data_IF_054696298328
#
_entry.id   IF_054696298328
#
_cell.length_a   1.000
_cell.length_b   1.000
_cell.length_c   1.000
_cell.angle_alpha   90.00
_cell.angle_beta   90.00
_cell.angle_gamma   90.00
#
_symmetry.space_group_name_H-M   'P 1'
#
loop_
_entity.id
_entity.type
_entity.pdbx_description
1 polymer ?
#
# COMPACT_ATOMS: atom_id res chain seq x y z
N UNK A 1 -30.23 -52.60 60.31
CA UNK A 1 -29.50 -51.32 60.54
C UNK A 1 -28.20 -50.93 59.34
N UNK A 2 -28.34 -49.91 58.95
CA UNK A 2 -27.74 -49.25 58.51
C UNK A 2 -26.67 -49.53 56.80
N UNK A 3 -26.89 -48.78 56.21
CA UNK A 3 -25.87 -48.32 55.04
C UNK A 3 -24.73 -49.62 54.35
N UNK A 4 -24.23 -49.33 52.58
CA UNK A 4 -24.05 -48.46 52.59
C UNK A 4 -24.18 -48.27 50.90
N UNK A 5 -24.10 -47.06 50.08
CA UNK A 5 -23.92 -46.99 48.70
C UNK A 5 -22.84 -47.38 47.98
N UNK A 6 -23.11 -47.29 46.78
CA UNK A 6 -21.89 -47.22 45.74
C UNK A 6 -22.41 -47.27 44.19
N UNK A 7 -22.65 -45.45 44.03
CA UNK A 7 -22.68 -45.64 42.65
C UNK A 7 -21.24 -45.11 42.61
N UNK A 8 -20.62 -45.60 41.29
CA UNK A 8 -19.47 -44.88 40.60
C UNK A 8 -19.27 -45.75 39.07
N UNK A 9 -19.98 -44.78 37.82
CA UNK A 9 -18.93 -44.17 37.34
C UNK A 9 -18.25 -44.62 36.30
N UNK A 10 -19.11 -44.70 34.58
CA UNK A 10 -17.69 -44.98 33.73
C UNK A 10 -18.34 -44.92 32.12
N UNK A 11 -18.61 -43.29 32.55
CA UNK A 11 -18.52 -42.65 30.76
C UNK A 11 -18.08 -41.47 31.07
N UNK A 12 -16.41 -40.85 30.63
CA UNK A 12 -16.41 -40.48 29.71
C UNK A 12 -15.34 -40.24 28.80
N UNK A 13 -15.67 -40.27 27.48
CA UNK A 13 -14.45 -40.08 26.68
C UNK A 13 -14.96 -39.65 25.54
N UNK A 14 -15.40 -38.60 24.73
CA UNK A 14 -16.00 -38.62 23.05
C UNK A 14 -15.87 -37.21 23.19
N UNK A 15 -15.51 -36.02 23.69
CA UNK A 15 -15.94 -35.18 23.49
C UNK A 15 -14.57 -33.98 24.26
N UNK A 16 -13.36 -34.47 23.09
CA UNK A 16 -12.15 -33.13 23.44
C UNK A 16 -11.26 -33.29 22.28
N UNK A 17 -11.67 -34.43 21.09
CA UNK A 17 -11.06 -34.49 19.74
C UNK A 17 -11.18 -33.60 18.74
N UNK A 18 -12.47 -33.06 18.79
CA UNK A 18 -13.03 -32.05 17.55
C UNK A 18 -12.72 -30.50 17.54
N UNK A 19 -12.26 -30.19 18.64
CA UNK A 19 -11.95 -28.67 18.69
C UNK A 19 -10.43 -28.54 18.49
N UNK A 20 -9.58 -28.92 18.73
CA UNK A 20 -8.14 -28.71 18.16
C UNK A 20 -8.43 -28.88 17.10
N UNK A 21 -9.24 -30.29 16.06
CA UNK A 21 -8.98 -30.11 14.75
C UNK A 21 -9.34 -28.98 13.90
N UNK A 22 -9.99 -28.69 14.01
CA UNK A 22 -11.15 -27.55 13.30
C UNK A 22 -9.63 -26.11 13.56
N UNK A 23 -9.84 -25.61 14.32
CA UNK A 23 -8.63 -24.70 14.63
C UNK A 23 -7.19 -24.85 13.89
N UNK A 24 -6.54 -26.16 14.05
CA UNK A 24 -5.62 -26.27 13.47
C UNK A 24 -6.02 -26.62 11.93
N UNK A 25 -6.95 -26.87 11.25
CA UNK A 25 -7.45 -26.70 9.86
C UNK A 25 -7.86 -25.06 9.64
N UNK A 26 -8.67 -24.32 10.04
CA UNK A 26 -8.97 -23.09 9.81
C UNK A 26 -7.51 -22.36 9.74
N UNK A 27 -6.26 -22.69 10.57
CA UNK A 27 -5.05 -21.81 10.50
C UNK A 27 -4.07 -22.08 9.91
N UNK A 28 -4.51 -23.61 9.55
CA UNK A 28 -3.23 -24.13 7.56
C UNK A 28 -4.33 -23.64 6.80
N UNK A 29 -5.59 -23.29 6.41
CA UNK A 29 -6.21 -22.88 5.27
C UNK A 29 -5.75 -21.45 5.18
N UNK A 30 -6.28 -20.72 6.21
CA UNK A 30 -5.95 -19.16 6.01
C UNK A 30 -4.35 -18.94 5.62
N UNK A 31 -3.30 -19.79 6.00
CA UNK A 31 -1.82 -19.59 6.05
C UNK A 31 -1.60 -19.84 4.37
N UNK A 32 -2.20 -20.64 3.90
CA UNK A 32 -2.08 -21.52 2.28
C UNK A 32 -2.82 -20.49 1.74
N UNK A 33 -3.55 -19.60 2.14
CA UNK A 33 -4.45 -18.70 1.05
C UNK A 33 -3.51 -17.60 0.95
N UNK A 34 -3.07 -17.24 2.42
CA UNK A 34 -1.98 -16.29 2.53
C UNK A 34 -1.09 -16.03 1.66
N UNK A 35 -0.27 -17.26 1.52
CA UNK A 35 0.57 -17.45 0.82
C UNK A 35 0.63 -17.91 -0.77
N UNK A 36 -0.95 -18.07 -1.53
CA UNK A 36 -1.26 -17.81 -2.37
C UNK A 36 -1.60 -16.68 -2.96
N UNK A 37 -2.29 -15.52 -2.09
CA UNK A 37 -1.88 -14.34 -2.50
C UNK A 37 -0.86 -13.83 -2.61
N UNK A 38 0.02 -13.41 -1.54
CA UNK A 38 1.42 -13.20 -1.78
C UNK A 38 1.99 -12.40 -3.21
N UNK A 39 2.23 -11.47 -3.59
CA UNK A 39 2.83 -10.96 -4.24
C UNK A 39 4.42 -10.42 -4.14
N UNK A 40 5.37 -10.00 -5.10
CA UNK A 40 6.28 -9.15 -4.95
C UNK A 40 6.07 -7.90 -5.64
N UNK A 41 6.30 -6.90 -4.74
CA UNK A 41 6.27 -5.65 -5.74
C UNK A 41 7.99 -5.04 -5.91
N UNK A 42 8.35 -4.45 -6.69
CA UNK A 42 9.48 -3.60 -6.71
C UNK A 42 9.06 -2.45 -7.95
N UNK A 43 10.64 -1.75 -7.65
CA UNK A 43 10.32 -0.12 -8.42
C UNK A 43 11.22 0.14 -9.20
N UNK A 44 11.40 0.95 -10.32
CA UNK A 44 12.16 1.84 -10.99
C UNK A 44 12.45 3.09 -10.65
N UNK A 45 12.80 3.86 -9.94
CA UNK A 45 12.88 5.55 -10.15
C UNK A 45 13.71 6.16 -11.16
N UNK A 46 12.73 7.35 -11.49
CA UNK A 46 13.67 8.00 -12.00
C UNK A 46 13.49 7.87 -13.77
N UNK A 47 14.36 8.19 -14.31
CA UNK A 47 14.62 8.01 -15.66
C UNK A 47 16.42 7.47 -16.68
N UNK A 48 16.73 6.86 -17.15
CA UNK A 48 17.92 6.71 -17.00
C UNK A 48 19.09 7.68 -17.80
N UNK A 49 18.61 8.47 -18.49
CA UNK A 49 19.05 9.68 -19.20
C UNK A 49 19.08 11.01 -18.02
N UNK A 50 20.51 10.88 -17.45
CA UNK A 50 20.63 12.19 -16.82
C UNK A 50 20.77 13.10 -17.04
N UNK A 51 20.22 14.26 -18.58
CA UNK A 51 19.78 15.36 -18.57
C UNK A 51 18.11 15.35 -18.32
N UNK A 52 17.36 14.36 -19.05
CA UNK A 52 16.00 13.87 -18.68
C UNK A 52 15.68 13.73 -17.38
N UNK A 53 17.00 13.18 -16.36
CA UNK A 53 16.65 13.05 -14.65
C UNK A 53 17.14 14.70 -13.92
N UNK A 54 17.98 15.54 -14.80
CA UNK A 54 17.93 16.71 -14.33
C UNK A 54 16.90 17.54 -14.24
N UNK A 55 16.21 17.88 -15.96
CA UNK A 55 15.16 18.45 -16.01
C UNK A 55 13.83 17.85 -15.09
N UNK A 56 13.35 16.06 -14.68
CA UNK A 56 12.63 16.19 -14.27
C UNK A 56 12.78 16.61 -12.59
N UNK A 57 14.31 16.77 -11.99
CA UNK A 57 14.53 17.18 -10.89
C UNK A 57 13.88 18.78 -10.70
N UNK A 58 14.73 19.56 -11.63
CA UNK A 58 14.60 20.78 -12.04
C UNK A 58 13.12 21.41 -11.70
N UNK A 59 12.08 20.44 -12.40
CA UNK A 59 10.55 20.73 -12.29
C UNK A 59 9.99 19.93 -11.31
N UNK A 60 10.73 19.70 -10.76
CA UNK A 60 10.30 19.08 -9.06
C UNK A 60 9.04 17.99 -9.22
N UNK A 61 9.49 17.17 -10.48
CA UNK A 61 9.04 16.00 -10.96
C UNK A 61 9.11 14.16 -10.42
N UNK A 62 8.80 13.82 -9.63
CA UNK A 62 8.96 12.20 -9.46
C UNK A 62 8.21 11.78 -10.48
N UNK A 63 9.10 10.34 -10.89
CA UNK A 63 8.64 9.14 -11.73
C UNK A 63 8.92 8.17 -11.16
N UNK A 64 8.02 6.96 -10.50
CA UNK A 64 8.64 6.01 -9.97
C UNK A 64 7.33 4.99 -11.02
N UNK A 65 8.08 3.13 -11.53
CA UNK A 65 8.02 2.34 -12.22
C UNK A 65 7.29 1.46 -11.45
N UNK A 66 6.44 0.93 -11.11
CA UNK A 66 5.47 -0.06 -10.10
C UNK A 66 5.88 -1.58 -10.79
N UNK A 67 6.37 -2.40 -10.36
CA UNK A 67 6.45 -3.87 -11.59
C UNK A 67 5.79 -4.74 -10.15
N UNK A 68 4.17 -5.33 -10.14
CA UNK A 68 4.01 -5.85 -9.59
C UNK A 68 4.24 -7.57 -10.49
N UNK A 69 4.31 -8.94 -9.15
CA UNK A 69 4.42 -10.06 -9.87
C UNK A 69 4.03 -11.12 -8.67
N UNK A 70 2.45 -12.32 -9.29
CA UNK A 70 2.73 -13.03 -8.44
C UNK A 70 1.31 -13.75 -9.23
N UNK A 71 0.79 -14.56 -9.10
CA UNK A 71 -0.48 -15.25 -9.56
C UNK A 71 -1.43 -14.59 -9.70
N UNK A 72 -1.47 -14.44 -7.82
CA UNK A 72 -2.83 -13.86 -7.32
C UNK A 72 -3.01 -12.33 -8.26
N UNK A 73 -2.78 -12.23 -8.99
CA UNK A 73 -3.01 -10.20 -9.46
C UNK A 73 -3.80 -10.96 -10.94
N UNK A 74 -3.31 -12.39 -11.16
CA UNK A 74 -4.02 -12.73 -13.00
C UNK A 74 -5.71 -12.51 -12.67
N UNK A 75 -6.02 -12.26 -13.60
CA UNK A 75 -7.64 -12.00 -14.33
C UNK A 75 -8.04 -10.55 -12.94
N UNK A 76 -7.36 -9.71 -12.82
CA UNK A 76 -7.74 -8.70 -11.86
C UNK A 76 -7.69 -7.44 -12.19
N UNK A 77 -8.37 -6.91 -11.93
CA UNK A 77 -7.85 -5.12 -12.30
C UNK A 77 -7.39 -4.18 -11.25
N UNK A 78 -6.25 -3.25 -11.47
CA UNK A 78 -5.99 -3.08 -9.96
C UNK A 78 -6.70 -1.19 -10.29
N UNK A 79 -7.11 -1.25 -8.69
CA UNK A 79 -7.74 0.49 -8.42
C UNK A 79 -6.42 1.42 -7.77
N UNK A 80 -6.34 2.60 -8.67
CA UNK A 80 -5.44 3.47 -7.62
C UNK A 80 -6.34 4.64 -6.90
N UNK A 81 -5.99 4.83 -5.54
CA UNK A 81 -6.59 6.14 -4.65
C UNK A 81 -5.69 6.21 -4.29
N UNK A 82 -5.96 8.31 -4.08
CA UNK A 82 -4.96 8.85 -2.92
C UNK A 82 -5.86 9.69 -2.32
N UNK A 83 -5.28 8.90 -0.84
CA UNK A 83 -6.03 9.56 0.42
C UNK A 83 -4.95 11.10 1.19
N UNK A 84 -6.08 11.36 1.49
CA UNK A 84 -5.75 13.09 1.98
C UNK A 84 -5.63 12.70 3.47
N UNK A 85 -4.83 13.35 4.47
CA UNK A 85 -4.46 13.39 5.67
C UNK A 85 -4.42 14.82 5.97
N UNK A 86 -4.67 15.25 7.29
CA UNK A 86 -4.63 16.64 7.66
C UNK A 86 -5.02 15.88 9.49
N UNK A 87 -3.80 16.65 10.06
CA UNK A 87 -3.46 16.35 11.37
C UNK A 87 -3.38 14.81 11.86
N UNK A 88 -2.95 13.67 10.61
CA UNK A 88 -3.08 12.78 10.89
C UNK A 88 -4.49 12.37 11.11
N UNK A 89 -5.80 12.81 10.28
CA UNK A 89 -6.74 12.29 10.23
C UNK A 89 -6.87 12.06 8.52
N UNK A 90 -7.98 10.68 8.16
CA UNK A 90 -8.05 10.71 6.82
C UNK A 90 -9.75 11.70 6.83
N UNK A 91 -9.50 12.79 5.79
CA UNK A 91 -10.40 13.58 5.10
C UNK A 91 -10.98 13.51 3.94
N UNK A 92 -10.08 12.88 2.79
CA UNK A 92 -11.05 12.62 1.99
C UNK A 92 -10.15 11.48 1.35
N UNK A 93 -10.76 10.73 0.42
CA UNK A 93 -10.05 9.75 -0.67
C UNK A 93 -10.61 9.92 -1.69
N UNK A 94 -9.92 10.01 -3.20
CA UNK A 94 -9.85 9.85 -4.83
C UNK A 94 -9.38 8.90 -5.02
N UNK A 95 -10.20 9.03 -6.61
CA UNK A 95 -10.04 7.84 -7.22
C UNK A 95 -8.39 8.73 -8.16
N UNK A 96 -7.36 7.66 -8.64
CA UNK A 96 -6.40 8.16 -9.76
C UNK A 96 -6.71 7.26 -10.82
N UNK A 97 -7.11 6.14 -10.43
CA UNK A 97 -7.29 5.17 -11.73
C UNK A 97 -8.25 3.72 -11.34
N UNK A 98 -9.50 4.17 -11.56
CA UNK A 98 -10.23 2.65 -12.26
C UNK A 98 -10.90 2.82 -13.37
N UNK A 99 -10.69 1.53 -13.83
CA UNK A 99 -11.11 1.08 -15.17
C UNK A 99 -11.65 -0.21 -15.42
N UNK A 100 -12.33 -0.69 -14.40
CA UNK A 100 -13.16 -2.03 -14.06
C UNK A 100 -14.26 -2.12 -14.80
N UNK A 101 -14.74 -3.10 -15.60
CA UNK A 101 -15.72 -3.23 -16.71
C UNK A 101 -14.98 -3.38 -18.16
N UNK A 102 -13.37 -3.11 -18.35
CA UNK A 102 -13.43 -2.72 -19.38
C UNK A 102 -12.38 -3.75 -19.72
N UNK A 103 -12.45 -4.98 -20.16
CA UNK A 103 -11.38 -5.91 -20.73
C UNK A 103 -10.38 -5.92 -20.92
N UNK A 104 -9.85 -4.79 -21.52
CA UNK A 104 -8.45 -4.11 -21.95
C UNK A 104 -7.56 -3.70 -20.97
N UNK A 105 -8.16 -3.30 -19.80
CA UNK A 105 -7.78 -2.94 -18.07
C UNK A 105 -7.33 -4.40 -17.85
N UNK A 106 -7.81 -5.52 -17.89
CA UNK A 106 -7.58 -6.66 -17.07
C UNK A 106 -6.38 -6.96 -16.98
N UNK A 107 -5.46 -7.79 -15.95
CA UNK A 107 -4.26 -8.32 -16.19
C UNK A 107 -4.33 -9.27 -16.10
N UNK A 108 -3.68 -9.57 -17.68
CA UNK A 108 -3.84 -11.04 -18.39
C UNK A 108 -2.61 -12.07 -18.04
N UNK A 109 -1.88 -11.64 -17.01
CA UNK A 109 -0.55 -12.07 -16.83
C UNK A 109 -0.55 -12.44 -15.19
N UNK A 110 0.51 -12.95 -14.87
CA UNK A 110 1.30 -12.87 -13.33
C UNK A 110 1.90 -11.88 -12.98
N UNK A 111 2.05 -10.98 -14.17
CA UNK A 111 2.89 -9.59 -14.20
C UNK A 111 2.39 -8.27 -14.60
N UNK A 112 2.35 -7.23 -13.88
CA UNK A 112 1.82 -6.17 -14.61
C UNK A 112 2.60 -5.19 -13.95
N UNK A 113 2.48 -3.39 -14.96
CA UNK A 113 3.08 -2.48 -14.33
C UNK A 113 3.07 -1.23 -14.61
N UNK A 114 3.33 -0.28 -14.24
CA UNK A 114 2.53 1.31 -14.35
C UNK A 114 3.66 1.95 -13.65
N UNK A 115 3.65 3.27 -15.09
CA UNK A 115 4.72 4.33 -14.47
C UNK A 115 3.41 5.26 -13.77
N UNK A 116 4.43 5.96 -12.51
CA UNK A 116 3.25 6.81 -11.55
C UNK A 116 4.20 8.25 -11.73
N UNK A 117 3.75 9.10 -12.25
CA UNK A 117 4.72 10.21 -12.40
C UNK A 117 3.56 11.50 -11.94
N UNK A 118 4.60 12.26 -10.78
CA UNK A 118 3.76 13.23 -9.52
C UNK A 118 5.26 14.25 -10.21
N UNK A 119 4.06 15.73 -10.10
CA UNK A 119 4.99 17.17 -10.05
C UNK A 119 4.14 17.95 -9.04
N UNK A 120 4.99 17.65 -7.87
CA UNK A 120 4.88 19.05 -6.83
C UNK A 120 5.00 20.41 -7.04
N UNK A 121 3.46 21.09 -7.45
CA UNK A 121 3.34 22.78 -8.59
C UNK A 121 3.23 23.73 -6.61
N UNK A 122 2.77 24.59 -7.12
CA UNK A 122 2.81 26.05 -6.16
C UNK A 122 1.17 25.87 -5.31
N UNK A 123 0.46 25.39 -6.35
CA UNK A 123 -0.70 25.18 -5.38
C UNK A 123 -1.30 24.07 -6.02
N UNK A 124 -0.77 22.65 -5.87
CA UNK A 124 -1.23 21.46 -6.80
C UNK A 124 -0.18 20.19 -6.83
N UNK A 125 -0.42 19.21 -6.46
CA UNK A 125 0.33 18.07 -7.00
C UNK A 125 -0.43 17.52 -8.08
N UNK A 126 -0.17 17.26 -9.13
CA UNK A 126 -0.62 16.85 -10.37
C UNK A 126 -0.04 15.06 -10.37
N UNK A 127 -0.66 14.24 -10.61
CA UNK A 127 -0.21 12.48 -10.85
C UNK A 127 -0.92 12.50 -12.54
N UNK A 128 -0.37 11.62 -13.02
CA UNK A 128 -0.51 10.68 -14.06
C UNK A 128 0.44 9.31 -13.69
N UNK A 129 -0.77 8.45 -14.30
CA UNK A 129 -0.23 7.51 -14.36
C UNK A 129 -0.50 6.83 -16.04
N UNK A 130 0.92 5.60 -16.32
CA UNK A 130 0.81 5.39 -17.43
C UNK A 130 1.19 3.84 -17.55
N UNK A 131 0.41 3.42 -17.97
CA UNK A 131 0.65 1.53 -18.31
C UNK A 131 1.41 1.81 -19.76
N UNK A 132 2.08 0.43 -20.07
CA UNK A 132 2.04 0.17 -21.54
C UNK A 132 1.86 1.23 -22.80
N UNK A 133 -0.31 0.46 -22.65
CA UNK A 133 -0.69 0.88 -23.75
C UNK A 133 -1.69 1.82 -23.81
N UNK A 134 -2.04 2.12 -22.55
CA UNK A 134 -2.58 3.60 -21.75
C UNK A 134 -2.23 4.57 -20.75
N UNK A 135 -2.61 6.13 -20.62
CA UNK A 135 -2.25 7.09 -19.96
C UNK A 135 -3.49 7.32 -19.35
N UNK A 136 -3.84 7.65 -17.96
CA UNK A 136 -4.77 8.28 -16.98
C UNK A 136 -5.37 9.25 -17.59
N UNK A 137 -5.98 10.29 -17.12
CA UNK A 137 -6.25 11.66 -17.15
C UNK A 137 -5.54 12.28 -16.17
N UNK A 138 -5.06 13.35 -15.91
CA UNK A 138 -4.55 14.44 -15.22
C UNK A 138 -5.30 14.20 -14.17
N UNK A 139 -4.70 14.42 -12.93
CA UNK A 139 -5.68 15.03 -11.28
C UNK A 139 -4.68 15.44 -10.83
N UNK A 140 -5.33 16.11 -9.95
CA UNK A 140 -4.89 17.40 -9.70
C UNK A 140 -5.35 17.31 -7.59
N UNK A 141 -4.62 17.52 -6.41
CA UNK A 141 -4.76 17.79 -5.29
C UNK A 141 -4.12 18.70 -4.88
N UNK A 142 -4.64 19.83 -3.79
CA UNK A 142 -4.34 20.84 -3.32
C UNK A 142 -3.41 20.46 -2.16
N UNK A 143 -2.31 21.64 -2.33
CA UNK A 143 -1.24 21.70 -1.19
C UNK A 143 -1.74 22.76 -0.05
N UNK A 144 -1.55 22.60 1.25
CA UNK A 144 -1.49 23.56 1.96
C UNK A 144 -0.80 24.89 2.42
N UNK A 145 0.66 24.49 1.56
CA UNK A 145 1.68 25.50 2.24
C UNK A 145 2.10 25.95 0.99
N UNK A 146 2.27 27.44 0.85
CA UNK A 146 2.97 28.14 0.15
C UNK A 146 4.53 27.69 0.18
N UNK A 147 4.99 27.19 -1.15
CA UNK A 147 6.39 26.23 -1.45
C UNK A 147 6.56 25.04 -1.02
N UNK A 148 5.86 23.97 -1.48
CA UNK A 148 6.12 22.98 -2.58
C UNK A 148 7.72 22.02 -2.09
N UNK A 149 7.34 21.60 -0.62
CA UNK A 149 8.18 21.09 0.47
C UNK A 149 7.21 19.53 0.23
N UNK A 150 6.46 19.17 -0.53
CA UNK A 150 6.10 17.92 -0.55
C UNK A 150 7.02 16.81 -1.49
N UNK A 151 7.55 16.05 -0.79
CA UNK A 151 8.06 14.79 -1.73
C UNK A 151 7.78 13.34 -1.85
N UNK A 152 7.57 13.14 -3.40
CA UNK A 152 6.96 11.40 -3.23
C UNK A 152 7.80 10.71 -3.02
N UNK A 153 8.02 9.94 -2.09
CA UNK A 153 8.56 8.66 -1.35
C UNK A 153 7.75 7.17 -1.22
N UNK A 154 8.47 6.03 -1.57
CA UNK A 154 7.45 4.82 -1.37
C UNK A 154 7.96 4.30 0.19
N UNK A 155 7.83 3.46 0.24
CA UNK A 155 8.23 2.59 1.65
C UNK A 155 9.15 1.31 1.25
N UNK A 156 10.17 1.71 0.18
CA UNK A 156 11.23 0.16 0.29
C UNK A 156 12.42 0.31 0.87
N UNK A 157 12.74 1.30 1.38
CA UNK A 157 13.93 1.59 2.31
C UNK A 157 15.02 1.10 1.66
N UNK A 158 15.60 0.33 2.28
CA UNK A 158 16.38 -0.16 2.03
C UNK A 158 16.53 -1.59 0.85
N UNK A 159 14.98 -2.14 0.60
CA UNK A 159 14.89 -3.34 -0.07
C UNK A 159 14.80 -2.95 -1.55
N UNK A 160 14.80 -4.14 -2.11
CA UNK A 160 14.27 -4.13 -3.90
C UNK A 160 13.16 -4.73 -3.91
N UNK A 161 12.36 -5.19 -3.14
CA UNK A 161 11.69 -6.35 -3.30
C UNK A 161 10.74 -6.03 -1.41
N UNK A 162 9.46 -5.80 -1.95
CA UNK A 162 8.46 -5.72 -0.98
C UNK A 162 7.56 -7.31 -1.05
N UNK A 163 6.84 -7.70 -0.24
CA UNK A 163 5.96 -8.56 0.05
C UNK A 163 4.62 -7.90 0.30
N UNK A 164 3.53 -8.17 -0.43
CA UNK A 164 2.42 -7.97 0.19
C UNK A 164 1.36 -8.76 -0.34
N UNK A 165 0.17 -8.49 0.06
CA UNK A 165 -1.04 -9.70 0.30
C UNK A 165 -2.20 -8.76 -1.11
N UNK A 166 -2.00 -9.60 -2.26
CA UNK A 166 -2.90 -8.84 -3.24
C UNK A 166 -4.25 -9.14 -3.07
N UNK A 167 -5.21 -9.73 -2.06
CA UNK A 167 -6.30 -9.74 -1.53
C UNK A 167 -6.93 -8.29 -0.46
N UNK A 168 -5.57 -7.85 -0.22
CA UNK A 168 -5.65 -6.81 0.71
C UNK A 168 -5.18 -5.42 -0.52
N UNK A 169 -5.43 -3.65 0.72
CA UNK A 169 -5.13 -2.60 -0.18
C UNK A 169 -3.92 -2.61 0.33
N UNK A 170 -3.12 -1.61 -0.24
CA UNK A 170 -1.53 -1.66 0.61
C UNK A 170 -1.21 0.15 -0.45
N UNK A 171 -0.36 0.50 0.67
CA UNK A 171 0.01 1.76 0.15
C UNK A 171 1.41 1.22 -0.61
N UNK A 172 1.56 2.25 -1.57
CA UNK A 172 2.78 2.13 -3.00
C UNK A 172 3.37 3.47 -2.99
N UNK A 173 2.56 4.48 -2.50
CA UNK A 173 3.74 5.95 -2.50
C UNK A 173 3.44 6.84 -1.44
N UNK A 174 3.91 7.76 -0.60
CA UNK A 174 3.54 8.66 0.18
C UNK A 174 3.94 10.38 -0.54
N UNK A 175 2.92 11.12 -0.58
CA UNK A 175 3.31 12.47 -0.83
C UNK A 175 3.36 13.33 0.53
N UNK A 176 4.41 13.83 1.46
CA UNK A 176 4.73 14.10 2.82
C UNK A 176 5.58 15.45 2.86
N UNK A 177 5.15 16.16 3.43
CA UNK A 177 5.85 16.97 3.96
C UNK A 177 7.32 16.82 4.70
N UNK A 178 8.35 17.48 5.16
CA UNK A 178 9.43 17.17 6.33
C UNK A 178 8.88 17.39 7.64
N UNK A 179 8.82 16.07 8.53
CA UNK A 179 9.35 16.20 9.64
C UNK A 179 10.35 17.26 10.21
N UNK A 180 10.14 18.12 11.03
CA UNK A 180 10.90 18.74 11.59
C UNK A 180 11.59 18.45 12.88
N UNK A 181 13.02 18.44 12.91
CA UNK A 181 13.33 17.70 13.97
C UNK A 181 13.49 19.16 15.08
N UNK A 182 13.77 18.54 16.78
CA UNK A 182 13.81 20.07 17.42
C UNK A 182 14.67 21.02 16.86
N UNK A 183 16.21 20.64 16.51
CA UNK A 183 17.02 21.28 15.75
C UNK A 183 16.74 22.69 14.58
N UNK A 184 15.30 22.17 14.11
CA UNK A 184 14.83 22.32 12.92
C UNK A 184 14.85 21.86 11.67
N UNK A 185 15.86 21.11 11.70
CA UNK A 185 16.26 20.26 10.46
C UNK A 185 14.78 19.06 9.75
N UNK A 186 14.75 19.24 8.35
CA UNK A 186 13.83 18.02 8.18
C UNK A 186 14.49 16.65 7.77
N UNK A 187 13.41 16.03 7.84
CA UNK A 187 13.47 14.29 7.16
C UNK A 187 12.66 13.76 6.82
N UNK A 188 13.07 13.34 5.75
CA UNK A 188 11.93 12.90 4.85
C UNK A 188 11.89 11.35 4.71
N UNK A 189 13.25 10.58 4.67
CA UNK A 189 13.53 9.45 4.61
C UNK A 189 12.70 8.51 6.01
N UNK A 190 13.29 9.41 7.50
CA UNK A 190 12.50 8.25 8.67
C UNK A 190 11.18 8.34 8.63
N UNK A 191 10.58 8.99 7.73
CA UNK A 191 9.28 8.41 7.74
C UNK A 191 8.89 7.67 6.57
N UNK A 192 9.00 7.75 5.68
CA UNK A 192 8.23 6.95 4.76
C UNK A 192 9.18 5.50 4.64
N UNK A 193 10.20 5.27 5.48
CA UNK A 193 10.98 4.05 5.45
C UNK A 193 10.93 3.32 6.91
N UNK A 194 10.05 4.06 8.04
CA UNK A 194 10.07 3.25 8.85
C UNK A 194 9.01 1.94 8.82
N UNK A 195 9.24 1.10 10.30
CA UNK A 195 7.63 0.28 10.31
C UNK A 195 6.65 1.00 10.73
N UNK A 196 6.28 1.95 10.91
CA UNK A 196 4.89 2.43 11.24
C UNK A 196 4.50 2.56 9.81
N UNK A 197 2.93 2.14 10.08
CA UNK A 197 1.72 2.26 9.22
C UNK A 197 1.92 3.77 8.39
N UNK A 198 1.49 3.80 7.81
CA UNK A 198 1.62 5.21 6.77
C UNK A 198 0.42 6.12 7.20
N UNK A 199 -0.65 5.57 7.09
CA UNK A 199 -1.62 6.31 7.57
C UNK A 199 -1.74 7.20 9.11
N UNK A 200 -0.72 6.50 9.98
CA UNK A 200 -0.38 7.06 11.29
C UNK A 200 0.76 8.18 11.43
N UNK A 201 1.46 8.49 10.18
CA UNK A 201 2.24 9.37 10.05
C UNK A 201 2.12 10.99 10.73
N UNK A 202 1.09 11.02 10.28
CA UNK A 202 0.56 12.70 10.75
C UNK A 202 0.60 12.75 12.71
N UNK A 203 0.42 11.32 13.03
CA UNK A 203 0.23 11.58 14.63
C UNK A 203 1.64 11.29 14.63
N UNK A 204 2.43 10.19 14.54
CA UNK A 204 3.66 9.57 14.81
C UNK A 204 5.19 10.87 14.95
N UNK A 205 4.90 11.45 13.43
CA UNK A 205 5.66 12.47 12.90
C UNK A 205 5.31 14.12 13.01
N UNK A 206 4.47 14.18 13.47
CA UNK A 206 3.84 15.87 13.33
C UNK A 206 3.87 16.28 11.89
N UNK A 207 3.17 15.32 10.81
CA UNK A 207 2.84 15.60 9.71
C UNK A 207 1.75 16.14 9.31
N UNK A 208 1.64 17.66 9.35
CA UNK A 208 -0.04 18.22 9.16
C UNK A 208 -0.65 17.63 8.04
N UNK A 209 -0.08 17.37 7.01
CA UNK A 209 -0.84 17.11 5.54
C UNK A 209 0.39 16.47 5.19
N UNK A 210 -0.31 15.49 4.31
CA UNK A 210 0.16 14.52 3.25
C UNK A 210 -1.11 13.73 2.58
N UNK A 211 -0.51 12.94 1.81
CA UNK A 211 -1.08 12.16 0.83
C UNK A 211 -0.64 10.57 0.90
N UNK A 212 -1.66 9.60 0.81
CA UNK A 212 -1.22 8.37 0.41
C UNK A 212 -1.64 7.97 -0.52
N UNK A 213 -0.95 7.18 -2.02
CA UNK A 213 -1.34 6.36 -2.57
C UNK A 213 -1.19 4.85 -2.45
N UNK A 214 -3.03 4.59 -3.00
CA UNK A 214 -3.10 2.89 -2.38
C UNK A 214 -3.79 2.33 -3.57
N UNK A 215 -3.07 1.27 -4.00
CA UNK A 215 -3.40 0.18 -4.40
C UNK A 215 -4.44 -0.97 -4.29
N UNK A 216 -5.50 -1.13 -4.74
CA UNK A 216 -6.13 -2.51 -4.70
C UNK A 216 -6.07 -3.45 -6.07
N UNK A 217 -6.03 -4.97 -5.46
CA UNK A 217 -6.25 -5.79 -7.27
C UNK A 217 -7.78 -6.22 -6.89
N UNK A 218 -8.92 -6.08 -7.89
CA UNK A 218 -9.98 -6.57 -7.67
C UNK A 218 -10.58 -7.17 -8.54
N UNK A 219 -11.34 -8.19 -8.56
CA UNK A 219 -11.95 -8.66 -9.45
C UNK A 219 -12.66 -8.09 -10.75
#
# INVERSE_FOLDING_TARGET
MKKVLLLALLMPLLIFAQSNSIETSELSQAQLKADTATISVSIKYGVEDEDLQTLYDFENVNQTEFFFKGEAIQGKYYVLRIKEFLNGELINTSILFDERGTEFFKIDSSETSFKMLSKVGRDDIKFWIRGERYGSKQSFFPVMHENGRYVAKDFFGSKKILKENADDSFHIMSIITPNRNPDGSGSYCRVAQSEIDPENFGKEFNIPHYYLVEIEFME
#
